data_IF_274101866007
#
_entry.id   IF_274101866007
#
_cell.length_a   1.000
_cell.length_b   1.000
_cell.length_c   1.000
_cell.angle_alpha   90.00
_cell.angle_beta   90.00
_cell.angle_gamma   90.00
#
_symmetry.space_group_name_H-M   'P 1'
#
loop_
_entity.id
_entity.type
_entity.pdbx_description
1 polymer ?
#
# COMPACT_ATOMS: atom_id res chain seq x y z
N UNK A 1 -41.54 10.37 -23.65
CA UNK A 1 -42.60 10.50 -22.90
C UNK A 1 -41.65 9.83 -21.73
N UNK A 2 -40.80 9.66 -20.68
CA UNK A 2 -40.44 10.31 -19.63
C UNK A 2 -41.47 9.51 -18.55
N UNK A 3 -40.37 9.23 -17.37
CA UNK A 3 -40.69 8.64 -15.91
C UNK A 3 -39.72 7.82 -15.66
N UNK A 4 -38.37 8.22 -15.26
CA UNK A 4 -38.02 8.82 -14.39
C UNK A 4 -38.45 7.99 -12.70
N UNK A 5 -38.33 6.75 -12.52
CA UNK A 5 -38.23 6.53 -10.64
C UNK A 5 -37.09 6.57 -9.98
N UNK A 6 -36.88 8.10 -9.43
CA UNK A 6 -36.15 8.22 -8.36
C UNK A 6 -36.73 7.76 -7.36
N UNK A 7 -36.20 6.84 -6.67
CA UNK A 7 -36.64 6.72 -5.23
C UNK A 7 -35.96 7.47 -4.35
N UNK A 8 -36.09 8.71 -3.77
CA UNK A 8 -36.13 9.23 -2.76
C UNK A 8 -36.95 8.58 -1.57
N UNK A 9 -35.56 8.50 -0.69
CA UNK A 9 -35.75 8.00 0.46
C UNK A 9 -36.01 9.39 1.34
N UNK A 10 -37.15 9.95 1.74
CA UNK A 10 -37.51 10.37 2.32
C UNK A 10 -37.21 10.30 4.00
N UNK A 11 -36.18 10.50 4.43
CA UNK A 11 -35.84 10.90 5.75
C UNK A 11 -36.85 11.44 7.16
N UNK A 12 -38.52 11.34 6.67
CA UNK A 12 -38.93 12.09 8.11
C UNK A 12 -38.24 11.83 9.31
N UNK A 13 -38.39 13.13 9.63
CA UNK A 13 -37.43 13.33 11.62
C UNK A 13 -37.73 11.93 12.02
N UNK A 14 -36.98 11.93 12.93
CA UNK A 14 -36.85 10.80 14.56
C UNK A 14 -37.72 11.15 15.26
N UNK A 15 -38.89 10.66 15.04
CA UNK A 15 -40.09 10.63 16.06
C UNK A 15 -39.46 10.29 17.38
N UNK A 16 -39.72 11.50 18.23
CA UNK A 16 -38.89 11.32 19.39
C UNK A 16 -39.73 10.49 20.40
N UNK A 17 -40.01 9.55 20.01
CA UNK A 17 -41.22 8.36 21.05
C UNK A 17 -40.01 7.10 21.93
N UNK A 18 -39.18 7.90 22.42
CA UNK A 18 -38.18 7.34 23.58
C UNK A 18 -38.64 8.65 24.77
N UNK A 19 -39.26 8.09 25.85
CA UNK A 19 -39.79 9.29 26.98
C UNK A 19 -38.43 9.66 27.49
N UNK A 20 -37.25 10.23 27.42
CA UNK A 20 -35.76 10.96 27.76
C UNK A 20 -36.71 12.10 28.59
N UNK A 21 -36.59 11.59 29.61
CA UNK A 21 -37.33 12.39 30.99
C UNK A 21 -36.30 14.16 31.20
N UNK A 22 -35.45 13.76 30.78
CA UNK A 22 -34.26 15.12 30.69
C UNK A 22 -34.09 15.67 29.38
N UNK A 23 -34.02 16.85 29.40
CA UNK A 23 -33.39 17.52 28.56
C UNK A 23 -31.77 17.61 27.68
N UNK A 24 -31.32 17.05 28.95
CA UNK A 24 -29.57 16.65 28.44
C UNK A 24 -30.01 15.09 27.57
N UNK A 25 -30.23 14.21 28.04
CA UNK A 25 -30.75 12.77 27.63
C UNK A 25 -30.75 13.09 25.75
N UNK A 26 -31.55 14.24 25.55
CA UNK A 26 -32.72 14.48 24.46
C UNK A 26 -31.04 15.07 23.65
N UNK A 27 -30.42 16.25 24.26
CA UNK A 27 -28.91 16.57 24.13
C UNK A 27 -28.18 15.86 23.10
N UNK A 28 -27.66 14.69 24.22
CA UNK A 28 -26.73 13.59 23.95
C UNK A 28 -27.28 12.69 22.71
N UNK A 29 -28.59 12.33 22.58
CA UNK A 29 -28.78 11.54 21.77
C UNK A 29 -28.74 12.26 20.76
N UNK A 30 -28.99 13.85 20.25
CA UNK A 30 -29.09 14.54 19.04
C UNK A 30 -27.25 14.51 18.66
N UNK A 31 -26.62 14.43 19.49
CA UNK A 31 -25.45 15.02 19.84
C UNK A 31 -24.85 13.46 18.51
N UNK A 32 -25.11 12.35 19.40
CA UNK A 32 -24.72 11.02 18.74
C UNK A 32 -25.12 10.91 17.05
N UNK A 33 -26.59 11.26 16.97
CA UNK A 33 -27.39 11.23 15.31
C UNK A 33 -26.54 12.04 14.58
N UNK A 34 -25.65 13.55 15.12
CA UNK A 34 -25.17 14.49 14.74
C UNK A 34 -23.42 13.92 14.42
N UNK A 35 -22.79 13.09 15.23
CA UNK A 35 -21.79 12.64 15.02
C UNK A 35 -21.66 10.98 14.20
N UNK A 36 -22.54 10.49 13.71
CA UNK A 36 -22.75 9.54 12.72
C UNK A 36 -22.74 10.12 11.90
N UNK A 37 -24.35 11.38 10.96
CA UNK A 37 -23.75 12.29 9.84
C UNK A 37 -22.36 12.85 9.05
N UNK A 38 -21.57 13.23 10.56
CA UNK A 38 -20.40 13.61 10.43
C UNK A 38 -19.19 12.29 9.77
N UNK A 39 -19.81 10.88 10.15
CA UNK A 39 -18.59 10.21 9.42
C UNK A 39 -19.41 9.29 8.45
N UNK A 40 -20.98 9.90 7.75
CA UNK A 40 -20.79 9.24 6.61
C UNK A 40 -20.47 10.36 5.75
N UNK A 41 -20.71 11.76 6.07
CA UNK A 41 -20.46 12.94 5.44
C UNK A 41 -18.69 12.35 5.01
N UNK A 42 -18.01 12.50 6.16
CA UNK A 42 -16.51 12.14 5.98
C UNK A 42 -16.28 10.69 4.94
N UNK A 43 -16.67 9.85 4.59
CA UNK A 43 -16.66 8.94 4.10
C UNK A 43 -16.66 9.16 2.73
N UNK A 44 -18.20 10.20 2.55
CA UNK A 44 -18.76 10.55 0.97
C UNK A 44 -17.35 11.28 0.63
N UNK A 45 -17.00 12.41 1.41
CA UNK A 45 -15.57 12.87 0.78
C UNK A 45 -14.40 12.06 0.22
N UNK A 46 -14.06 11.31 1.41
CA UNK A 46 -12.86 10.13 0.70
C UNK A 46 -13.68 9.68 -0.51
N UNK A 47 -14.57 8.69 -0.62
CA UNK A 47 -14.90 8.71 -2.12
C UNK A 47 -14.98 9.29 -2.96
N UNK A 48 -15.25 10.75 -3.05
CA UNK A 48 -14.89 11.53 -4.03
C UNK A 48 -13.50 11.50 -4.64
N UNK A 49 -12.33 11.45 -3.16
CA UNK A 49 -10.88 11.33 -4.07
C UNK A 49 -10.86 9.99 -4.57
N UNK A 50 -11.36 9.26 -4.80
CA UNK A 50 -11.05 7.64 -5.47
C UNK A 50 -10.78 8.27 -7.08
N UNK A 51 -11.42 8.37 -7.73
CA UNK A 51 -10.87 8.69 -8.98
C UNK A 51 -9.50 9.16 -9.27
N UNK A 52 -9.59 10.04 -8.26
CA UNK A 52 -7.65 10.75 -8.22
C UNK A 52 -6.95 9.73 -7.99
N UNK A 53 -7.07 9.39 -7.04
CA UNK A 53 -6.67 7.49 -6.26
C UNK A 53 -5.68 7.03 -7.67
N UNK A 54 -7.26 6.54 -8.57
CA UNK A 54 -7.00 5.29 -9.79
C UNK A 54 -6.57 6.20 -10.65
N UNK A 55 -6.50 7.93 -10.87
CA UNK A 55 -5.85 8.27 -12.13
C UNK A 55 -4.22 8.12 -11.76
N UNK A 56 -3.76 8.39 -10.73
CA UNK A 56 -2.23 8.49 -10.08
C UNK A 56 -1.62 7.06 -9.92
N UNK A 57 -2.23 6.11 -9.64
CA UNK A 57 -1.85 4.66 -10.10
C UNK A 57 -1.94 4.41 -10.91
N UNK A 58 -2.98 4.33 -11.95
CA UNK A 58 -3.27 4.12 -13.55
C UNK A 58 -1.98 4.51 -14.07
N UNK A 59 -1.19 5.79 -13.69
CA UNK A 59 -0.22 6.68 -14.55
C UNK A 59 1.27 5.92 -13.94
N UNK A 60 1.07 5.49 -12.52
CA UNK A 60 2.51 4.71 -12.95
C UNK A 60 2.71 3.60 -12.96
N UNK A 61 1.22 2.42 -13.02
CA UNK A 61 0.99 1.26 -13.58
C UNK A 61 1.54 1.10 -15.42
N UNK A 62 0.85 2.25 -16.29
CA UNK A 62 0.59 2.19 -17.46
C UNK A 62 1.55 3.26 -18.29
N UNK A 63 2.07 4.03 -17.27
CA UNK A 63 3.47 5.47 -17.49
C UNK A 63 4.07 5.60 -17.24
N UNK A 64 4.58 5.28 -16.18
CA UNK A 64 6.06 5.19 -15.26
C UNK A 64 6.63 3.93 -15.36
N UNK A 65 6.17 2.48 -14.59
CA UNK A 65 6.89 1.36 -15.05
C UNK A 65 7.27 1.01 -16.41
N UNK A 66 6.31 0.98 -17.40
CA UNK A 66 6.86 0.57 -18.73
C UNK A 66 7.85 1.39 -19.05
N UNK A 67 7.78 2.77 -19.28
CA UNK A 67 9.46 3.70 -19.15
C UNK A 67 10.36 3.28 -18.54
N UNK A 68 10.43 3.06 -17.41
CA UNK A 68 11.37 2.35 -16.71
C UNK A 68 11.81 1.15 -16.92
N UNK A 69 11.20 0.21 -17.25
CA UNK A 69 11.55 -1.07 -18.49
C UNK A 69 12.07 -0.78 -19.50
N UNK A 70 11.80 0.40 -20.45
CA UNK A 70 12.62 0.08 -21.67
C UNK A 70 14.12 0.99 -21.28
N UNK A 71 14.56 1.58 -20.33
CA UNK A 71 15.21 1.62 -19.48
C UNK A 71 16.33 0.74 -19.19
N UNK A 72 15.67 -0.56 -18.89
CA UNK A 72 16.21 -1.58 -18.05
C UNK A 72 16.99 -1.26 -16.78
N UNK A 73 16.44 -0.10 -16.39
CA UNK A 73 16.67 0.02 -14.73
C UNK A 73 15.39 -0.43 -13.59
N UNK A 74 14.02 -0.87 -14.30
CA UNK A 74 13.17 -0.61 -13.15
C UNK A 74 12.66 0.13 -12.65
N UNK A 75 11.68 0.45 -12.26
CA UNK A 75 11.01 1.60 -11.71
C UNK A 75 11.36 2.26 -10.34
N UNK A 76 12.18 1.19 -9.32
CA UNK A 76 12.26 1.38 -8.06
C UNK A 76 13.74 2.25 -8.16
N UNK A 77 14.76 1.71 -9.15
CA UNK A 77 15.81 2.38 -9.53
C UNK A 77 15.80 3.43 -10.14
N UNK A 78 14.93 3.99 -11.55
CA UNK A 78 14.76 5.17 -11.68
C UNK A 78 14.18 6.18 -10.85
N UNK A 79 13.29 6.08 -9.47
CA UNK A 79 12.97 6.81 -8.88
C UNK A 79 13.84 6.96 -8.10
N UNK A 80 15.15 6.18 -7.30
CA UNK A 80 15.92 6.13 -6.19
C UNK A 80 17.28 6.84 -7.34
N UNK A 81 17.62 7.39 -8.41
CA UNK A 81 18.55 8.28 -9.26
C UNK A 81 17.60 9.42 -9.57
N UNK A 82 16.31 9.39 -9.90
CA UNK A 82 15.93 10.42 -10.21
C UNK A 82 16.27 11.35 -11.05
N UNK A 83 16.66 11.01 -12.15
CA UNK A 83 17.33 12.13 -13.23
C UNK A 83 16.40 12.83 -14.16
N UNK A 84 15.19 12.41 -14.30
CA UNK A 84 13.90 12.38 -15.33
C UNK A 84 12.67 13.14 -14.80
N UNK A 85 12.33 13.71 -15.47
CA UNK A 85 11.21 14.96 -15.22
C UNK A 85 9.63 13.67 -14.78
N UNK A 86 9.88 12.68 -15.80
CA UNK A 86 9.15 11.62 -14.84
C UNK A 86 9.23 10.84 -13.62
N UNK A 87 10.75 10.94 -12.90
CA UNK A 87 10.91 10.53 -11.71
C UNK A 87 10.59 11.48 -11.09
N UNK A 88 10.14 12.70 -11.59
CA UNK A 88 9.77 14.14 -10.11
C UNK A 88 8.35 13.84 -10.46
N UNK A 89 7.42 13.42 -11.28
CA UNK A 89 6.21 13.57 -11.57
C UNK A 89 5.52 11.85 -10.83
N UNK A 90 6.64 10.84 -10.43
CA UNK A 90 5.97 9.76 -10.14
C UNK A 90 6.33 9.67 -8.50
N UNK A 91 7.26 11.36 -7.86
CA UNK A 91 7.50 11.83 -6.36
C UNK A 91 6.39 12.45 -6.23
N UNK A 92 5.92 13.31 -7.59
CA UNK A 92 4.68 14.34 -6.78
C UNK A 92 3.25 13.47 -6.66
N UNK A 93 3.28 12.38 -7.49
CA UNK A 93 1.97 11.66 -7.36
C UNK A 93 2.18 10.56 -5.91
N UNK A 94 3.11 9.87 -5.73
CA UNK A 94 3.61 9.23 -4.20
C UNK A 94 3.13 10.36 -3.54
N UNK A 95 3.66 11.67 -3.25
CA UNK A 95 3.49 12.78 -2.28
C UNK A 95 2.14 12.67 -2.14
N UNK A 96 1.32 13.19 -3.02
CA UNK A 96 0.05 13.53 -3.20
C UNK A 96 -0.96 12.40 -2.75
N UNK A 97 -0.44 11.31 -3.25
CA UNK A 97 -1.15 9.93 -2.56
C UNK A 97 -1.51 9.52 -1.13
N UNK A 98 0.42 9.81 -0.64
CA UNK A 98 0.17 9.49 1.00
C UNK A 98 -0.07 10.13 1.62
N UNK A 99 -0.43 11.72 1.09
CA UNK A 99 -1.35 12.43 2.05
C UNK A 99 -2.93 12.28 1.62
N UNK A 100 -3.45 11.99 0.79
CA UNK A 100 -4.92 11.15 0.80
C UNK A 100 -4.67 10.06 2.14
N UNK A 101 -3.90 9.00 1.89
CA UNK A 101 -4.22 7.35 2.73
C UNK A 101 -3.90 8.11 4.33
N UNK A 102 -3.03 9.38 4.53
CA UNK A 102 -2.86 9.47 5.89
C UNK A 102 -3.90 10.55 6.43
N UNK A 103 -4.76 11.18 5.70
CA UNK A 103 -6.07 11.72 5.92
C UNK A 103 -6.71 10.48 6.58
N UNK A 104 -6.98 9.54 5.36
CA UNK A 104 -8.08 8.28 5.75
C UNK A 104 -7.71 7.83 7.28
N UNK A 105 -5.97 7.67 7.22
CA UNK A 105 -5.96 6.69 8.54
C UNK A 105 -6.06 7.63 9.88
N UNK A 106 -6.25 8.94 10.02
CA UNK A 106 -6.24 9.77 10.97
C UNK A 106 -7.66 10.05 11.23
N UNK A 107 -8.84 10.04 9.95
CA UNK A 107 -9.96 9.48 10.01
C UNK A 107 -10.69 8.81 11.21
N UNK A 108 -9.83 7.11 10.40
CA UNK A 108 -9.88 6.21 11.31
C UNK A 108 -9.09 5.91 12.86
N UNK A 109 -8.32 6.52 13.24
CA UNK A 109 -7.92 6.46 14.25
C UNK A 109 -9.28 7.17 15.13
N UNK A 110 -9.27 8.33 14.28
CA UNK A 110 -9.95 9.18 15.65
C UNK A 110 -11.95 8.90 15.23
N UNK A 111 -12.20 7.33 14.76
CA UNK A 111 -13.33 6.61 15.13
C UNK A 111 -14.49 7.67 14.20
N UNK A 112 -13.33 8.17 13.05
CA UNK A 112 -14.84 9.80 12.11
C UNK A 112 -14.83 9.43 11.01
N UNK A 113 -15.12 7.68 10.68
CA UNK A 113 -15.46 7.00 9.62
C UNK A 113 -16.70 5.55 9.94
N UNK A 114 -17.56 5.32 9.33
CA UNK A 114 -18.35 4.76 9.39
C UNK A 114 -17.85 3.17 10.13
N UNK A 115 -18.24 2.67 10.69
CA UNK A 115 -17.60 0.99 11.23
C UNK A 115 -17.00 -0.01 10.16
N UNK A 116 -17.81 0.07 8.89
CA UNK A 116 -18.21 -0.92 8.05
C UNK A 116 -16.97 -0.31 7.08
N UNK A 117 -16.17 0.71 7.15
CA UNK A 117 -15.50 1.53 6.22
C UNK A 117 -14.26 0.37 5.70
N UNK A 118 -13.83 0.33 6.93
CA UNK A 118 -12.29 -0.65 6.67
C UNK A 118 -12.86 -1.97 6.13
N UNK A 119 -14.14 -2.44 6.38
CA UNK A 119 -14.67 -3.66 5.75
C UNK A 119 -15.00 -3.31 4.32
N UNK A 120 -14.59 -2.38 3.69
CA UNK A 120 -15.46 -2.46 2.30
C UNK A 120 -14.28 -2.27 0.80
N UNK A 121 -14.72 -3.87 0.32
CA UNK A 121 -13.67 -4.31 -0.32
C UNK A 121 -13.42 -3.60 -1.56
N UNK A 122 -13.86 -2.77 -2.16
CA UNK A 122 -13.31 -1.46 -2.76
C UNK A 122 -12.10 -0.53 -2.15
N UNK A 123 -12.29 -0.14 -1.22
CA UNK A 123 -11.02 0.61 -0.02
C UNK A 123 -10.01 -0.25 -0.10
N UNK A 124 -10.55 -1.58 0.37
CA UNK A 124 -9.25 -2.86 0.48
C UNK A 124 -8.60 -3.31 -0.61
N UNK A 125 -8.96 -3.22 -1.72
CA UNK A 125 -8.29 -3.77 -3.05
C UNK A 125 -7.87 -2.23 -3.41
N UNK A 126 -8.55 -1.13 -3.36
CA UNK A 126 -7.72 0.30 -3.69
C UNK A 126 -6.21 0.52 -2.92
N UNK A 127 -6.36 0.30 -1.76
CA UNK A 127 -5.40 0.30 -0.32
C UNK A 127 -4.48 -0.80 -0.95
N UNK A 128 -4.90 -2.10 -1.31
CA UNK A 128 -3.61 -2.63 -1.57
C UNK A 128 -2.81 -2.67 -2.90
N UNK A 129 -3.91 -2.15 -4.02
CA UNK A 129 -3.02 -1.96 -5.01
C UNK A 129 -1.67 -0.53 -4.89
N UNK A 130 -2.94 0.68 -4.24
CA UNK A 130 -1.50 1.61 -3.57
C UNK A 130 -0.30 1.09 -3.03
N UNK A 131 -0.35 -0.07 -1.97
CA UNK A 131 0.64 -0.22 -1.07
C UNK A 131 1.66 -0.99 -2.28
N UNK A 132 1.42 -2.28 -3.13
CA UNK A 132 2.09 -2.64 -3.90
C UNK A 132 2.76 -1.74 -5.01
N UNK A 133 1.91 -0.65 -5.43
CA UNK A 133 3.12 0.33 -6.44
C UNK A 133 3.68 1.43 -5.40
N UNK A 134 3.13 1.64 -4.56
CA UNK A 134 3.82 3.18 -4.19
C UNK A 134 4.62 2.70 -2.45
N UNK A 135 4.47 1.59 -2.24
CA UNK A 135 5.71 1.44 -0.88
C UNK A 135 7.06 1.19 -1.59
N UNK A 136 6.99 0.63 -2.74
CA UNK A 136 9.06 0.70 -3.29
C UNK A 136 9.03 1.94 -3.94
N UNK A 137 8.43 3.10 -3.89
CA UNK A 137 8.86 4.53 -4.49
C UNK A 137 8.92 5.04 -2.52
N UNK A 138 8.46 4.84 -1.76
CA UNK A 138 8.25 5.11 -0.36
C UNK A 138 9.51 4.98 0.10
N UNK A 139 10.12 3.15 -0.16
CA UNK A 139 11.67 2.82 0.40
C UNK A 139 12.54 3.43 -0.38
N UNK A 140 12.36 3.59 -2.00
CA UNK A 140 13.76 4.10 -2.44
C UNK A 140 13.46 5.63 -2.11
N UNK A 141 12.70 6.63 -2.31
CA UNK A 141 12.94 7.97 -1.59
C UNK A 141 13.37 7.81 -0.37
N UNK A 142 12.83 6.76 1.10
CA UNK A 142 13.73 6.75 2.15
C UNK A 142 15.18 6.22 2.12
N UNK A 143 16.05 5.73 1.22
CA UNK A 143 17.07 5.28 1.23
C UNK A 143 18.12 6.40 0.11
N UNK A 144 16.63 6.78 -0.89
CA UNK A 144 17.71 8.14 -1.27
C UNK A 144 18.11 9.29 -0.77
N UNK A 145 17.25 9.44 0.36
CA UNK A 145 17.96 10.73 1.20
C UNK A 145 18.82 10.54 2.15
N UNK A 146 19.38 9.04 2.64
CA UNK A 146 19.49 8.45 3.65
C UNK A 146 19.39 8.25 5.03
N UNK A 147 17.60 8.57 4.36
CA UNK A 147 16.94 7.83 6.15
C UNK A 147 17.58 6.84 6.95
N UNK A 148 17.98 5.79 5.92
CA UNK A 148 18.41 4.43 6.52
C UNK A 148 19.49 4.98 7.61
N UNK A 149 20.54 6.20 7.49
CA UNK A 149 21.83 6.13 8.31
C UNK A 149 21.19 7.06 9.20
N UNK A 150 20.11 7.67 9.14
CA UNK A 150 19.86 8.59 10.25
C UNK A 150 19.20 8.09 11.25
N UNK A 151 18.04 7.42 10.92
CA UNK A 151 16.69 7.38 11.85
C UNK A 151 16.44 5.21 11.52
N UNK A 152 17.38 4.94 11.00
CA UNK A 152 17.80 3.46 11.06
C UNK A 152 17.02 2.65 9.85
N UNK A 153 16.57 1.10 10.07
CA UNK A 153 16.11 0.42 9.01
C UNK A 153 14.52 0.87 8.71
N UNK A 154 14.54 0.72 7.33
CA UNK A 154 13.21 1.05 6.67
C UNK A 154 11.47 0.41 7.74
N UNK A 155 12.28 -1.09 7.99
CA UNK A 155 11.25 -1.91 8.70
C UNK A 155 10.63 -1.79 10.42
N UNK A 156 11.62 -0.98 10.71
CA UNK A 156 11.66 -0.44 12.46
C UNK A 156 11.34 0.77 12.37
N UNK A 157 12.04 2.11 11.48
CA UNK A 157 11.63 3.34 11.86
C UNK A 157 11.31 3.97 10.93
N UNK A 158 11.40 3.10 9.47
CA UNK A 158 10.66 4.20 8.26
C UNK A 158 10.00 3.78 7.96
N UNK A 159 8.78 3.00 8.18
CA UNK A 159 7.94 2.48 7.38
C UNK A 159 6.18 3.05 8.21
N UNK A 160 5.70 3.60 7.10
CA UNK A 160 4.29 4.66 7.65
C UNK A 160 3.39 3.23 7.71
N UNK A 161 2.52 3.88 8.34
CA UNK A 161 1.78 3.08 9.00
C UNK A 161 0.25 2.98 8.61
N UNK A 162 -0.06 4.11 7.24
CA UNK A 162 -0.69 3.49 5.69
C UNK A 162 -0.70 2.37 5.30
N UNK A 163 0.79 1.92 5.11
CA UNK A 163 0.97 0.37 4.64
C UNK A 163 0.74 -0.53 5.69
N UNK A 164 1.20 -0.34 6.65
CA UNK A 164 0.60 -1.25 7.71
C UNK A 164 -0.75 -1.71 7.58
N UNK A 165 -1.95 -0.67 7.43
CA UNK A 165 -3.27 -0.41 7.54
C UNK A 165 -3.44 -1.25 6.17
N UNK A 166 -3.70 -1.31 5.31
CA UNK A 166 -3.76 -1.31 3.96
C UNK A 166 -3.37 -2.82 3.96
N UNK A 167 -2.05 -3.14 4.60
CA UNK A 167 -2.02 -4.59 4.25
C UNK A 167 -2.41 -5.58 5.33
N UNK A 168 -2.84 -4.78 6.88
CA UNK A 168 -4.06 -6.04 7.47
C UNK A 168 -5.11 -6.00 7.09
N UNK A 169 -5.67 -4.76 6.43
CA UNK A 169 -7.14 -4.86 5.61
C UNK A 169 -7.09 -6.18 4.83
N UNK A 170 -6.16 -6.07 4.02
CA UNK A 170 -6.00 -7.15 2.91
C UNK A 170 -5.73 -8.41 3.37
N UNK A 171 -4.81 -8.82 4.60
CA UNK A 171 -4.80 -9.92 5.19
C UNK A 171 -5.83 -10.24 5.67
N UNK A 172 -6.58 -9.47 6.11
CA UNK A 172 -7.98 -9.79 7.04
C UNK A 172 -9.23 -9.98 5.89
N UNK A 173 -8.99 -9.79 4.45
CA UNK A 173 -9.92 -10.03 3.68
C UNK A 173 -9.56 -11.96 3.22
N UNK A 174 -8.29 -12.08 2.82
CA UNK A 174 -8.23 -13.28 2.56
C UNK A 174 -7.98 -13.95 3.85
N UNK A 175 -7.95 -14.09 5.08
CA UNK A 175 -8.35 -14.90 6.07
C UNK A 175 -9.80 -15.53 5.72
N UNK A 176 -10.72 -14.03 5.85
CA UNK A 176 -12.03 -14.62 5.67
C UNK A 176 -12.78 -15.38 4.35
N UNK A 177 -12.01 -15.31 3.23
CA UNK A 177 -11.83 -15.89 1.82
C UNK A 177 -11.58 -17.32 1.93
N UNK A 178 -10.84 -17.57 3.29
CA UNK A 178 -10.02 -19.28 3.48
C UNK A 178 -9.07 -19.31 2.65
N UNK A 179 -8.37 -18.66 2.41
CA UNK A 179 -6.51 -18.98 3.09
C UNK A 179 -6.41 -18.83 4.94
N UNK A 180 -5.09 -19.68 4.35
CA UNK A 180 -5.02 -20.11 5.80
C UNK A 180 -3.57 -19.01 6.13
N UNK A 181 -3.12 -19.16 7.47
CA UNK A 181 -2.40 -17.78 7.99
C UNK A 181 -1.07 -17.97 7.66
N UNK A 182 -0.97 -19.05 7.04
CA UNK A 182 0.83 -19.94 6.45
C UNK A 182 0.69 -19.14 5.00
N UNK A 183 -0.37 -19.31 4.40
CA UNK A 183 -0.41 -18.94 3.38
C UNK A 183 -0.06 -17.48 3.00
N UNK A 184 -1.05 -16.83 4.23
CA UNK A 184 -0.46 -15.49 4.38
C UNK A 184 0.59 -14.86 4.42
N UNK A 185 1.36 -15.31 5.40
CA UNK A 185 2.43 -14.88 6.02
C UNK A 185 3.60 -15.64 5.00
N UNK A 186 3.87 -16.12 3.64
CA UNK A 186 4.17 -16.57 3.00
C UNK A 186 4.33 -15.64 1.97
N UNK A 187 3.14 -14.39 1.99
CA UNK A 187 3.63 -13.22 1.37
C UNK A 187 3.10 -12.20 1.56
N UNK A 188 3.13 -12.03 3.21
CA UNK A 188 3.27 -10.91 3.62
C UNK A 188 4.40 -9.94 3.62
N UNK A 189 4.15 -8.68 3.57
CA UNK A 189 5.04 -7.45 3.26
C UNK A 189 5.84 -7.61 2.05
N UNK A 190 5.38 -8.06 0.66
CA UNK A 190 6.07 -8.37 -0.28
C UNK A 190 5.96 -6.69 -1.26
N UNK A 191 5.43 -6.36 -0.68
CA UNK A 191 5.27 -4.28 -0.92
C UNK A 191 6.27 -3.99 -0.14
N UNK A 192 7.29 -4.73 0.75
CA UNK A 192 8.53 -4.37 1.28
C UNK A 192 9.60 -4.87 1.28
N UNK A 193 9.45 -5.79 -0.20
CA UNK A 193 10.89 -6.27 -0.52
C UNK A 193 11.87 -5.63 -0.63
N UNK A 194 12.09 -4.35 -0.98
CA UNK A 194 13.00 -3.35 -1.33
C UNK A 194 14.00 -3.15 -0.14
N UNK A 195 13.00 -3.36 1.16
CA UNK A 195 13.84 -3.02 2.14
C UNK A 195 14.53 -3.57 2.85
N UNK A 196 14.16 -4.82 2.26
CA UNK A 196 14.96 -6.33 2.85
C UNK A 196 16.30 -6.28 2.41
N UNK A 197 16.24 -5.93 0.39
CA UNK A 197 17.16 -6.10 -0.47
C UNK A 197 18.30 -4.70 -0.04
N UNK A 198 17.77 -3.24 0.54
CA UNK A 198 19.11 -2.82 0.79
C UNK A 198 19.62 -2.78 2.51
N UNK A 199 18.86 -3.82 3.03
CA UNK A 199 19.65 -4.11 4.53
C UNK A 199 20.11 -5.28 4.26
N UNK A 200 20.11 -6.25 3.36
CA UNK A 200 21.01 -6.74 2.99
C UNK A 200 22.16 -6.66 2.34
N UNK A 201 22.05 -5.73 1.28
CA UNK A 201 23.38 -4.80 0.73
C UNK A 201 24.49 -4.42 1.52
N UNK A 202 23.82 -4.38 2.97
CA UNK A 202 24.98 -3.28 3.23
C UNK A 202 25.46 -4.29 4.34
N UNK A 203 25.15 -5.65 4.82
CA UNK A 203 25.95 -6.33 5.44
C UNK A 203 26.47 -7.42 5.03
N UNK A 204 27.63 -8.25 5.87
CA UNK A 204 27.95 -8.96 5.42
C UNK A 204 27.07 -10.17 4.86
N UNK A 205 27.35 -11.34 4.14
CA UNK A 205 26.89 -12.79 3.46
C UNK A 205 26.17 -13.15 4.36
N UNK A 206 24.96 -13.04 4.53
CA UNK A 206 24.23 -14.10 5.77
C UNK A 206 23.17 -14.80 4.58
N UNK A 207 23.33 -15.86 4.46
CA UNK A 207 23.19 -16.77 3.79
C UNK A 207 21.47 -17.36 4.48
N UNK A 208 21.61 -17.55 5.47
CA UNK A 208 20.10 -17.96 5.88
C UNK A 208 18.79 -16.92 5.41
N UNK A 209 19.52 -15.65 5.66
CA UNK A 209 18.55 -14.64 5.36
C UNK A 209 18.15 -14.50 3.92
N UNK A 210 19.30 -14.35 2.69
CA UNK A 210 19.01 -14.53 1.79
C UNK A 210 18.12 -15.73 1.37
N UNK A 211 18.22 -17.29 1.65
CA UNK A 211 17.38 -17.80 1.51
C UNK A 211 16.13 -17.98 1.87
N UNK A 212 15.73 -17.40 2.95
CA UNK A 212 14.38 -17.20 3.28
C UNK A 212 13.98 -15.78 2.35
N UNK A 213 14.70 -14.84 2.00
CA UNK A 213 13.97 -14.08 1.11
C UNK A 213 14.10 -15.15 -0.37
N UNK A 214 14.69 -15.39 -0.90
CA UNK A 214 14.19 -16.14 -2.35
C UNK A 214 13.48 -17.00 -2.20
N UNK A 215 12.97 -17.79 -0.85
CA UNK A 215 12.19 -18.74 -0.78
C UNK A 215 10.98 -18.06 -0.86
N UNK A 216 10.60 -16.50 -0.44
CA UNK A 216 9.14 -15.74 0.13
C UNK A 216 9.25 -15.23 -1.09
N UNK A 217 10.07 -14.63 -2.09
CA UNK A 217 10.13 -14.13 -3.54
C UNK A 217 9.35 -14.73 -4.42
N UNK A 218 9.43 -16.50 -4.41
CA UNK A 218 8.44 -16.93 -4.97
C UNK A 218 6.62 -16.97 -5.20
N UNK A 219 6.39 -16.81 -3.77
CA UNK A 219 5.18 -16.71 -3.35
C UNK A 219 4.99 -15.21 -3.55
N UNK A 220 5.59 -13.76 -3.48
CA UNK A 220 5.55 -12.98 -3.86
C UNK A 220 5.03 -12.38 -5.36
N UNK A 221 5.94 -12.98 -6.22
CA UNK A 221 5.71 -13.22 -7.68
C UNK A 221 4.51 -13.14 -8.27
N UNK A 222 3.91 -14.88 -7.59
CA UNK A 222 3.06 -15.75 -8.04
C UNK A 222 1.57 -14.98 -7.09
N UNK A 223 1.45 -14.13 -6.09
CA UNK A 223 0.05 -13.01 -5.36
C UNK A 223 0.05 -11.93 -6.10
N UNK A 224 1.21 -11.61 -7.02
CA UNK A 224 1.62 -10.06 -7.89
C UNK A 224 1.99 -9.29 -6.70
N UNK A 225 2.31 -9.51 -5.34
CA UNK A 225 3.14 -8.50 -4.28
C UNK A 225 4.43 -7.98 -4.76
N UNK A 226 5.25 -8.44 -5.82
CA UNK A 226 6.55 -8.26 -6.47
C UNK A 226 6.32 -8.41 -7.57
N UNK A 227 6.72 -7.79 -8.58
CA UNK A 227 6.75 -7.22 -9.85
C UNK A 227 7.96 -7.74 -10.01
N UNK A 228 8.34 -8.97 -11.26
CA UNK A 228 9.10 -9.71 -11.44
C UNK A 228 9.84 -9.26 -13.30
N UNK A 229 9.04 -8.21 -14.10
CA UNK A 229 9.30 -7.41 -15.01
C UNK A 229 10.64 -6.47 -14.46
N UNK A 230 10.80 -6.12 -13.41
CA UNK A 230 11.86 -5.26 -12.96
C UNK A 230 12.53 -5.57 -12.25
N UNK A 231 12.25 -6.78 -10.97
CA UNK A 231 13.62 -6.85 -10.47
C UNK A 231 14.14 -7.59 -10.55
N UNK A 232 14.40 -8.21 -11.75
CA UNK A 232 15.42 -9.22 -12.79
C UNK A 232 15.92 -8.41 -13.71
N UNK A 233 15.74 -6.88 -14.02
CA UNK A 233 16.33 -6.15 -15.48
C UNK A 233 17.80 -5.77 -14.78
N UNK A 234 18.74 -6.20 -16.12
CA UNK A 234 20.10 -5.42 -15.99
C UNK A 234 20.58 -4.72 -15.15
N UNK A 235 19.86 -3.39 -15.26
CA UNK A 235 20.11 -2.49 -14.12
C UNK A 235 19.60 -2.73 -12.53
N UNK A 236 19.32 -3.22 -12.63
CA UNK A 236 18.08 -3.82 -11.20
C UNK A 236 18.88 -3.61 -10.03
N UNK A 237 19.22 -2.95 -8.82
CA UNK A 237 19.85 -2.77 -7.47
C UNK A 237 19.61 -4.26 -6.96
N UNK A 238 18.38 -5.27 -7.14
CA UNK A 238 18.50 -6.90 -6.77
C UNK A 238 19.03 -7.53 -7.71
N UNK A 239 19.32 -7.17 -9.01
CA UNK A 239 20.17 -8.13 -9.68
C UNK A 239 21.31 -7.88 -9.40
N UNK A 240 21.70 -6.80 -9.68
CA UNK A 240 23.74 -6.33 -9.28
C UNK A 240 23.86 -6.90 -7.51
N UNK A 241 22.88 -6.25 -7.09
CA UNK A 241 23.43 -7.30 -5.31
C UNK A 241 23.72 -9.35 -5.78
N UNK A 242 22.14 -9.56 -6.05
CA UNK A 242 22.50 -10.51 -6.27
C UNK A 242 23.14 -11.57 -7.02
N UNK A 243 23.93 -10.95 -8.14
CA UNK A 243 24.96 -11.48 -8.74
C UNK A 243 26.37 -11.27 -7.91
N UNK A 244 26.81 -9.93 -6.92
CA UNK A 244 27.76 -9.99 -5.97
C UNK A 244 27.99 -11.50 -5.11
N UNK A 245 26.93 -12.13 -4.82
CA UNK A 245 26.78 -13.17 -3.94
C UNK A 245 27.70 -13.86 -3.74
N UNK A 246 28.34 -15.06 -3.23
CA UNK A 246 29.20 -16.15 -3.56
C UNK A 246 28.37 -17.31 -4.92
N UNK A 247 29.84 -17.73 -5.50
CA UNK A 247 29.12 -18.54 -6.35
C UNK A 247 28.65 -19.19 -6.08
N UNK A 248 28.95 -20.47 -4.80
CA UNK A 248 28.50 -21.79 -4.12
C UNK A 248 26.46 -21.11 -3.98
N UNK A 249 26.61 -20.35 -3.45
CA UNK A 249 24.48 -19.80 -3.07
C UNK A 249 24.05 -19.83 -4.28
N UNK A 250 24.96 -18.75 -5.32
CA UNK A 250 23.97 -18.75 -6.58
C UNK A 250 23.64 -19.75 -7.58
N UNK A 251 24.78 -20.95 -7.57
CA UNK A 251 24.41 -21.96 -8.30
C UNK A 251 23.58 -23.12 -7.63
N UNK A 252 23.04 -22.79 -6.43
CA UNK A 252 22.05 -23.90 -5.34
C UNK A 252 20.82 -23.23 -5.39
N UNK A 253 20.78 -21.63 -5.79
CA UNK A 253 19.40 -20.97 -5.61
C UNK A 253 18.61 -21.15 -6.62
N UNK A 254 16.88 -21.20 -6.31
CA UNK A 254 16.14 -21.09 -7.69
C UNK A 254 15.80 -20.13 -8.41
N UNK A 255 16.65 -18.68 -8.32
CA UNK A 255 16.62 -17.41 -9.16
C UNK A 255 17.79 -17.73 -10.07
N UNK A 256 18.34 -18.42 -10.01
CA UNK A 256 20.08 -19.07 -11.20
C UNK A 256 18.96 -18.79 -12.47
N UNK A 257 18.31 -19.20 -13.07
CA UNK A 257 17.32 -18.93 -14.11
C UNK A 257 17.12 -17.71 -14.63
N UNK A 258 16.36 -16.64 -13.65
CA UNK A 258 16.04 -15.64 -14.01
C UNK A 258 17.16 -14.55 -13.89
N UNK A 259 18.45 -14.86 -13.62
CA UNK A 259 19.48 -13.81 -13.25
C UNK A 259 20.78 -14.23 -13.96
N UNK A 260 20.82 -15.42 -14.84
CA UNK A 260 22.13 -15.44 -15.42
C UNK A 260 22.09 -15.20 -16.90
#
# INVERSE_FOLDING_TARGET
MLLQNTTDVNYQGVDTNVDYQSTRARQCVRAAFEAEKKRVDNQSKIDAKQPKIVEKLVWIEDEYKPKCLTHKIGYYDSFKESNEEKDFRANVNRAELAGIYDEVLGLVKEGQLPDGFEGRIEWIELANRYRRLIEPLDISNYHRHLKNEDTGPYMIHGRPNRYKHAQRGYEHELLKAGRSAEEIKRSDCGSCFWAEVEELRRKEYDEARVKKLEELLEGWIRDKEVDDEHIFLEDSSFRKWWQSLPEVHRRGSSLQVRMG
#
